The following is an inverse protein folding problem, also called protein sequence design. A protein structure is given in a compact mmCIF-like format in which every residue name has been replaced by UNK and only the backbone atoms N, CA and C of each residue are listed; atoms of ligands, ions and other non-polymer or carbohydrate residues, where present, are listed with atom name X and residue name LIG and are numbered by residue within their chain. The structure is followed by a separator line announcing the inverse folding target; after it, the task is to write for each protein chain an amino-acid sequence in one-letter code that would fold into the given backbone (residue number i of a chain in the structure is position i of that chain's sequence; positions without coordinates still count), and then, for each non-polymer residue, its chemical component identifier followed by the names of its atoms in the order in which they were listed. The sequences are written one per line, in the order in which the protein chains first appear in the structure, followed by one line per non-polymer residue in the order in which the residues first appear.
data_IF_616342012084
#
_entry.id   IF_616342012084
#
_cell.length_a   1.000
_cell.length_b   1.000
_cell.length_c   1.000
_cell.angle_alpha   90.00
_cell.angle_beta   90.00
_cell.angle_gamma   90.00
#
_symmetry.space_group_name_H-M   'P 1'
#
loop_
_entity.id
_entity.type
_entity.pdbx_description
1 polymer ?
#
# COMPACT_ATOMS: atom_id res chain seq x y z
N UNK A 1 -19.38 -20.61 -5.45
CA UNK A 1 -18.67 -19.22 -5.70
C UNK A 1 -17.19 -18.86 -5.05
N UNK A 2 -17.75 -19.03 -3.47
CA UNK A 2 -16.42 -18.83 -2.60
C UNK A 2 -15.37 -19.64 -2.83
N UNK A 3 -15.27 -20.84 -3.68
CA UNK A 3 -14.13 -21.35 -4.14
C UNK A 3 -13.31 -21.36 -5.10
N UNK A 4 -14.33 -20.57 -6.27
CA UNK A 4 -13.69 -20.52 -7.05
C UNK A 4 -12.69 -18.74 -6.96
N UNK A 5 -13.10 -18.17 -6.27
CA UNK A 5 -12.72 -17.01 -5.69
C UNK A 5 -11.22 -16.94 -5.23
N UNK A 6 -10.53 -18.02 -4.61
CA UNK A 6 -10.17 -18.83 -3.38
C UNK A 6 -9.10 -18.89 -4.62
N UNK A 7 -9.24 -20.09 -5.28
CA UNK A 7 -8.57 -20.18 -6.29
C UNK A 7 -7.94 -19.53 -7.43
N UNK A 8 -8.38 -18.53 -7.40
CA UNK A 8 -8.38 -16.83 -8.87
C UNK A 8 -7.56 -16.19 -7.98
N UNK A 9 -7.73 -16.00 -6.95
CA UNK A 9 -7.08 -14.75 -5.86
C UNK A 9 -5.40 -14.89 -6.09
N UNK A 10 -4.55 -16.02 -5.68
CA UNK A 10 -3.61 -16.18 -5.90
C UNK A 10 -2.65 -15.71 -7.74
N UNK A 11 -3.55 -16.21 -8.46
CA UNK A 11 -3.17 -16.62 -9.65
C UNK A 11 -3.25 -14.93 -10.24
N UNK A 12 -4.14 -14.24 -9.81
CA UNK A 12 -4.31 -12.61 -9.57
C UNK A 12 -2.92 -11.74 -9.64
N UNK A 13 -2.85 -12.49 -7.96
CA UNK A 13 -1.59 -11.33 -7.43
C UNK A 13 -0.49 -12.37 -8.24
N UNK A 14 -0.19 -13.48 -8.70
CA UNK A 14 0.96 -13.94 -9.59
C UNK A 14 1.11 -13.02 -10.69
N UNK A 15 -0.12 -13.18 -11.29
CA UNK A 15 -0.02 -12.26 -12.65
C UNK A 15 0.13 -10.74 -12.31
N UNK A 16 -0.27 -10.34 -11.40
CA UNK A 16 -0.16 -8.73 -11.22
C UNK A 16 1.75 -8.76 -10.87
N UNK A 17 2.18 -9.74 -9.97
CA UNK A 17 3.29 -9.35 -9.57
C UNK A 17 4.39 -9.46 -10.77
N UNK A 18 3.87 -10.61 -11.30
CA UNK A 18 4.92 -10.61 -12.65
C UNK A 18 4.78 -9.81 -13.85
N UNK A 19 3.54 -9.10 -13.88
CA UNK A 19 3.62 -8.06 -14.91
C UNK A 19 3.77 -6.74 -14.35
N UNK A 20 4.34 -6.66 -12.80
CA UNK A 20 5.11 -5.38 -12.36
C UNK A 20 6.46 -6.15 -12.26
N UNK A 21 6.94 -7.04 -12.40
CA UNK A 21 8.24 -7.69 -12.40
C UNK A 21 9.05 -6.93 -14.12
N UNK A 22 8.28 -7.78 -14.97
CA UNK A 22 8.71 -7.02 -16.54
C UNK A 22 7.84 -5.75 -16.82
N UNK A 23 7.52 -5.12 -16.14
CA UNK A 23 7.11 -3.80 -16.46
C UNK A 23 8.50 -2.96 -16.42
N UNK A 24 9.32 -3.46 -14.66
CA UNK A 24 10.24 -2.40 -13.78
C UNK A 24 11.08 -2.74 -14.58
N UNK A 25 12.34 -2.59 -15.57
CA UNK A 25 13.10 -2.79 -16.38
C UNK A 25 14.92 -2.08 -15.39
N UNK A 26 14.25 -0.61 -15.06
CA UNK A 26 15.13 0.46 -13.93
C UNK A 26 14.81 0.21 -12.77
N UNK A 27 14.64 -0.11 -11.85
CA UNK A 27 13.80 0.00 -10.38
C UNK A 27 13.12 1.14 -9.82
N UNK A 28 12.38 0.93 -9.26
CA UNK A 28 12.63 1.84 -7.60
C UNK A 28 12.01 1.63 -6.57
N UNK A 29 10.73 0.99 -6.67
CA UNK A 29 10.34 0.72 -4.88
C UNK A 29 10.71 -1.19 -4.82
N UNK A 30 11.42 -1.41 -3.99
CA UNK A 30 11.13 -2.33 -3.33
C UNK A 30 10.30 -2.60 -2.55
N UNK A 31 9.74 -2.00 -1.86
CA UNK A 31 8.52 -1.60 -0.96
C UNK A 31 7.62 -2.27 -1.87
N UNK A 32 7.21 -2.12 -2.90
CA UNK A 32 5.77 -2.41 -3.51
C UNK A 32 6.05 -4.24 -4.14
N UNK A 33 7.23 -4.15 -4.48
CA UNK A 33 7.63 -5.66 -4.88
C UNK A 33 7.49 -6.65 -3.75
N UNK A 34 7.80 -6.32 -2.34
CA UNK A 34 7.65 -6.90 -1.11
C UNK A 34 6.20 -6.95 -0.59
N UNK A 35 5.16 -5.76 -0.82
CA UNK A 35 3.96 -5.39 -1.04
C UNK A 35 3.09 -6.78 -1.59
N UNK A 36 3.76 -6.83 -2.95
CA UNK A 36 3.18 -7.93 -3.85
C UNK A 36 3.12 -9.55 -3.45
N UNK A 37 4.55 -9.40 -2.93
CA UNK A 37 5.22 -11.11 -2.79
C UNK A 37 4.75 -11.44 -0.96
N UNK A 38 4.20 -10.39 -0.35
CA UNK A 38 3.53 -10.71 1.11
C UNK A 38 2.29 -11.04 0.39
N UNK A 39 1.78 -10.49 -0.29
CA UNK A 39 0.13 -10.99 -0.89
C UNK A 39 0.12 -12.20 -1.51
N UNK A 40 0.69 -12.05 -2.38
CA UNK A 40 0.98 -13.46 -3.20
C UNK A 40 1.42 -14.88 -2.11
N UNK A 41 2.07 -14.88 -1.62
CA UNK A 41 2.46 -15.91 -0.42
C UNK A 41 1.08 -16.13 0.71
N UNK A 42 0.69 -15.01 1.15
CA UNK A 42 -0.46 -15.41 2.09
C UNK A 42 -1.73 -15.85 1.62
N UNK A 43 -2.06 -15.28 0.20
CA UNK A 43 -3.20 -16.16 -0.85
C UNK A 43 -2.76 -17.84 -1.24
N UNK A 44 -1.34 -17.81 -1.48
CA UNK A 44 -0.91 -18.89 -2.29
C UNK A 44 -1.55 -20.03 -0.48
N UNK A 45 -0.93 -19.66 0.33
CA UNK A 45 -1.23 -20.78 1.69
C UNK A 45 -2.54 -20.63 2.36
N UNK A 46 -3.52 -19.15 1.82
CA UNK A 46 -4.58 -19.13 2.51
C UNK A 46 -5.71 -20.17 1.26
N UNK A 47 -5.53 -19.89 0.58
CA UNK A 47 -5.98 -21.23 -0.79
C UNK A 47 -6.27 -22.46 -0.14
N UNK A 48 -5.34 -22.92 0.30
CA UNK A 48 -5.46 -24.43 0.14
C UNK A 48 -6.38 -24.51 1.60
N UNK A 49 -6.07 -23.63 2.88
CA UNK A 49 -6.28 -23.48 3.84
C UNK A 49 -7.83 -23.83 4.24
N UNK A 50 -8.22 -22.82 3.42
CA UNK A 50 -9.55 -22.45 3.06
C UNK A 50 -10.52 -23.57 2.19
N UNK A 51 -9.46 -24.26 1.07
CA UNK A 51 -10.40 -25.50 0.62
C UNK A 51 -10.34 -26.65 1.83
N UNK A 52 -9.42 -26.76 2.81
CA UNK A 52 -9.32 -27.71 4.08
C UNK A 52 -10.36 -27.68 4.60
N UNK A 53 -10.56 -26.20 4.93
CA UNK A 53 -11.84 -25.91 6.06
C UNK A 53 -13.21 -26.72 5.31
N UNK A 54 -13.48 -26.75 3.88
CA UNK A 54 -14.55 -26.92 4.06
C UNK A 54 -14.93 -28.74 3.82
N UNK A 55 -14.48 -29.42 3.93
CA UNK A 55 -14.46 -30.71 4.67
C UNK A 55 -14.07 -31.07 5.85
N UNK A 56 -13.55 -30.08 6.64
CA UNK A 56 -13.45 -30.17 7.96
C UNK A 56 -14.62 -30.32 8.89
N UNK A 57 -14.48 -30.52 10.10
CA UNK A 57 -15.53 -30.94 11.31
C UNK A 57 -15.13 -30.64 12.38
N UNK A 58 -16.02 -30.28 13.07
CA UNK A 58 -15.82 -30.63 14.95
C UNK A 58 -14.30 -29.27 15.38
N UNK A 59 -13.53 -30.28 15.86
CA UNK A 59 -12.50 -29.96 16.13
C UNK A 59 -11.48 -28.95 15.36
N UNK A 60 -10.93 -29.88 14.21
CA UNK A 60 -10.38 -29.57 12.92
C UNK A 60 -10.75 -28.15 12.29
N UNK A 61 -12.17 -28.02 12.12
CA UNK A 61 -12.03 -26.88 11.71
C UNK A 61 -12.11 -25.64 12.54
N UNK A 62 -11.91 -26.12 14.09
CA UNK A 62 -11.88 -24.97 14.72
C UNK A 62 -10.10 -24.66 14.47
N UNK A 63 -9.45 -25.52 14.47
CA UNK A 63 -8.02 -25.50 14.48
C UNK A 63 -7.37 -24.53 13.07
N UNK A 64 -8.37 -24.70 12.13
CA UNK A 64 -7.95 -24.10 10.69
C UNK A 64 -8.58 -23.07 10.77
N UNK A 65 -9.41 -22.40 11.14
CA UNK A 65 -10.34 -21.05 11.39
C UNK A 65 -9.22 -20.52 12.04
N UNK A 66 -8.45 -20.99 13.35
CA UNK A 66 -7.66 -19.96 14.07
C UNK A 66 -6.33 -19.84 13.02
N UNK A 67 -5.81 -21.08 12.50
CA UNK A 67 -4.46 -20.81 11.44
C UNK A 67 -4.77 -19.97 10.67
N UNK A 68 -6.18 -20.11 9.54
CA UNK A 68 -6.74 -18.79 8.92
C UNK A 68 -6.77 -17.66 8.82
N UNK A 69 -7.10 -17.45 10.69
CA UNK A 69 -7.37 -15.78 10.76
C UNK A 69 -5.68 -15.65 11.31
N UNK A 70 -4.82 -16.32 11.83
CA UNK A 70 -3.79 -15.97 11.53
C UNK A 70 -2.54 -15.39 10.77
N UNK A 71 -2.68 -16.25 9.79
CA UNK A 71 -2.21 -16.07 8.38
C UNK A 71 -2.74 -15.06 7.88
N UNK A 72 -4.15 -14.64 7.73
CA UNK A 72 -4.83 -13.25 7.17
C UNK A 72 -4.22 -11.99 7.82
N UNK A 73 -4.42 -12.49 9.20
CA UNK A 73 -3.86 -10.87 10.25
C UNK A 73 -2.70 -10.82 9.77
N UNK A 74 -1.76 -11.58 10.21
CA UNK A 74 0.01 -11.55 10.17
C UNK A 74 0.75 -11.15 8.09
N UNK A 75 -0.19 -11.89 7.42
CA UNK A 75 -0.24 -11.58 5.87
C UNK A 75 -0.42 -9.62 5.94
N UNK A 76 -1.79 -9.40 6.05
CA UNK A 76 -2.35 -7.86 6.42
C UNK A 76 -1.43 -6.89 7.22
N UNK A 77 -1.32 -7.60 8.14
CA UNK A 77 0.20 -6.53 9.07
C UNK A 77 1.78 -6.46 8.06
N UNK A 78 1.90 -6.81 7.80
CA UNK A 78 3.16 -7.32 6.91
C UNK A 78 2.83 -6.54 5.66
N UNK A 79 1.54 -6.82 4.98
CA UNK A 79 1.56 -6.28 3.58
C UNK A 79 1.47 -4.35 4.04
N UNK A 80 0.48 -4.30 5.03
CA UNK A 80 0.26 -2.66 5.42
C UNK A 80 1.73 -2.13 5.78
N UNK A 81 2.66 -2.45 5.81
CA UNK A 81 3.77 -1.74 6.19
C UNK A 81 4.30 -1.63 5.18
N UNK A 82 4.56 -2.90 4.35
CA UNK A 82 5.14 -2.35 2.84
C UNK A 82 4.56 -1.10 1.86
N UNK A 83 3.23 -1.48 2.17
CA UNK A 83 2.51 -0.24 1.26
C UNK A 83 2.66 1.00 1.77
N UNK A 84 3.11 1.09 3.32
CA UNK A 84 3.21 2.22 3.74
C UNK A 84 5.05 2.80 3.56
N UNK A 85 6.00 2.12 2.99
CA UNK A 85 6.97 1.88 2.33
C UNK A 85 6.94 2.37 0.93
N UNK A 86 6.08 2.15 0.61
CA UNK A 86 5.60 2.18 -1.13
C UNK A 86 5.12 3.84 -1.23
N UNK A 87 4.19 4.08 -0.40
CA UNK A 87 4.15 5.16 -0.05
C UNK A 87 5.34 6.03 0.36
N UNK A 88 6.38 5.81 0.97
CA UNK A 88 7.37 6.69 1.32
C UNK A 88 8.28 6.77 0.31
N UNK A 89 8.30 5.55 -0.40
CA UNK A 89 9.32 5.71 -2.00
C UNK A 89 8.12 6.53 -3.25
N UNK A 90 7.27 6.84 -2.98
CA UNK A 90 6.30 7.80 -4.26
C UNK A 90 6.65 8.91 -3.52
N UNK A 91 6.43 9.25 -2.16
CA UNK A 91 6.43 10.69 -1.96
C UNK A 91 8.17 11.03 -1.83
N UNK A 92 8.73 10.28 -1.37
CA UNK A 92 10.48 11.03 -1.89
C UNK A 92 10.99 10.67 -3.00
N UNK A 93 10.23 10.42 -3.94
CA UNK A 93 10.50 10.57 -5.43
C UNK A 93 10.13 12.28 -5.78
N UNK A 94 8.64 12.16 -5.48
CA UNK A 94 7.58 13.42 -5.77
C UNK A 94 8.20 14.50 -5.20
N UNK A 95 8.65 14.06 -4.02
CA UNK A 95 9.18 15.31 -3.38
C UNK A 95 10.84 15.91 -3.31
N UNK A 96 11.33 15.00 -4.29
CA UNK A 96 12.65 15.42 -4.66
C UNK A 96 13.10 17.10 -5.15
N UNK A 97 12.22 17.83 -5.76
CA UNK A 97 12.04 19.07 -6.06
C UNK A 97 12.11 20.57 -4.67
N UNK A 98 11.62 19.53 -3.52
CA UNK A 98 11.04 20.13 -2.30
C UNK A 98 11.71 19.75 -1.28
N UNK A 99 12.97 19.31 -0.83
CA UNK A 99 13.87 18.94 -0.50
C UNK A 99 13.90 19.30 1.34
N UNK A 100 13.32 20.81 2.06
CA UNK A 100 13.08 20.67 2.82
C UNK A 100 11.74 20.34 3.33
N UNK A 101 10.30 19.92 2.49
CA UNK A 101 9.16 19.84 2.77
C UNK A 101 9.15 17.73 2.89
N UNK A 102 10.27 17.01 1.63
CA UNK A 102 10.66 16.14 1.42
C UNK A 102 10.76 15.81 2.92
N UNK A 103 11.92 16.30 3.97
CA UNK A 103 12.41 15.76 5.05
C UNK A 103 11.68 15.46 5.94
N UNK A 104 10.65 16.60 5.85
CA UNK A 104 9.51 16.74 7.51
C UNK A 104 8.54 15.33 6.91
N UNK A 105 8.11 15.18 5.75
CA UNK A 105 7.28 14.72 5.38
C UNK A 105 7.76 13.13 5.49
N UNK A 106 8.88 12.94 5.27
CA UNK A 106 9.44 11.09 5.23
C UNK A 106 9.93 11.18 6.75
N UNK A 107 10.42 12.46 8.08
CA UNK A 107 10.32 11.95 9.45
C UNK A 107 9.11 11.91 9.87
N UNK A 108 7.97 12.09 9.49
CA UNK A 108 6.68 12.06 10.00
C UNK A 108 6.11 10.10 9.33
N UNK A 109 6.37 9.98 8.40
CA UNK A 109 6.12 8.61 7.80
C UNK A 109 7.16 7.50 8.57
N UNK A 110 8.25 8.17 8.72
CA UNK A 110 9.48 7.01 10.02
C UNK A 110 8.96 7.17 11.28
N UNK A 111 8.41 8.43 12.00
CA UNK A 111 7.56 8.00 13.27
C UNK A 111 6.20 7.40 13.38
N UNK A 112 5.94 7.62 12.26
CA UNK A 112 4.40 6.65 12.28
C UNK A 112 5.00 5.47 11.84
N UNK A 113 6.18 4.71 11.44
CA UNK A 113 6.07 3.46 11.08
C UNK A 113 6.60 3.00 12.74
N UNK A 114 7.70 3.52 13.24
CA UNK A 114 7.96 3.60 14.72
C UNK A 114 6.98 3.78 15.63
N UNK A 115 5.65 4.24 16.14
CA UNK A 115 4.65 4.50 16.54
C UNK A 115 3.96 3.00 16.44
N UNK A 116 3.68 2.43 15.22
CA UNK A 116 3.25 0.96 14.05
C UNK A 116 3.64 -0.07 15.05
N UNK A 117 5.12 0.07 15.05
CA UNK A 117 5.52 -0.75 15.59
C UNK A 117 5.77 -1.21 16.76
N UNK A 118 5.92 0.16 17.52
CA UNK A 118 5.62 -0.23 18.94
C UNK A 118 3.96 -0.46 19.31
N UNK A 119 3.39 -0.51 18.69
CA UNK A 119 1.55 -0.60 19.01
C UNK A 119 1.56 -2.07 19.15
N UNK A 120 2.17 -2.49 17.52
CA UNK A 120 2.17 -4.25 17.06
C UNK A 120 3.09 -4.85 18.15
N UNK A 121 4.39 -4.66 18.38
CA UNK A 121 4.74 -5.02 19.72
C UNK A 121 3.70 -5.07 20.88
N UNK A 122 3.92 -3.89 21.52
CA UNK A 122 2.96 -3.74 22.56
C UNK A 122 1.64 -5.12 22.92
N UNK A 123 1.48 -5.05 21.28
CA UNK A 123 0.04 -5.96 21.41
C UNK A 123 0.48 -7.73 21.39
N UNK A 124 1.77 -7.55 20.65
CA UNK A 124 1.97 -8.79 20.52
C UNK A 124 2.94 -9.56 22.35
N UNK A 125 3.15 -8.21 22.83
CA UNK A 125 3.89 -8.74 24.74
C UNK A 125 2.46 -8.50 25.07
N UNK A 126 1.52 -8.26 24.81
CA UNK A 126 -0.31 -7.77 25.96
C UNK A 126 -0.72 -8.85 25.96
N UNK A 127 -0.46 -10.05 26.33
CA UNK A 127 -0.74 -11.06 26.93
C UNK A 127 -2.12 -10.98 27.64
N UNK A 128 -2.93 -10.38 27.29
CA UNK A 128 -4.23 -9.79 28.37
C UNK A 128 -5.49 -10.73 28.04
N UNK A 129 -5.61 -12.08 28.90
CA UNK A 129 -6.49 -13.11 28.79
C UNK A 129 -7.89 -12.55 29.08
N UNK A 130 -8.55 -11.64 28.24
CA UNK A 130 -9.83 -11.49 27.61
C UNK A 130 -10.32 -11.35 26.41
N UNK A 131 -9.43 -10.65 25.28
CA UNK A 131 -9.58 -10.44 24.28
C UNK A 131 -8.59 -11.52 23.41
N UNK A 132 -9.82 -12.61 22.27
CA UNK A 132 -8.63 -13.64 21.73
C UNK A 132 -7.70 -12.85 20.45
N UNK A 133 -6.56 -13.50 20.85
CA UNK A 133 -5.18 -12.90 20.13
C UNK A 133 -5.58 -12.36 18.76
N UNK A 134 -6.55 -12.90 17.76
CA UNK A 134 -7.26 -12.56 16.36
C UNK A 134 -7.59 -11.61 16.54
N UNK A 135 -8.58 -10.91 17.46
CA UNK A 135 -8.85 -9.69 18.04
C UNK A 135 -8.28 -8.46 17.66
N UNK A 136 -7.36 -8.63 18.98
CA UNK A 136 -5.95 -7.83 18.93
C UNK A 136 -5.37 -7.53 17.32
N UNK A 137 -5.13 -8.34 16.92
CA UNK A 137 -4.12 -8.52 15.46
C UNK A 137 -5.15 -7.66 14.45
N UNK A 138 -6.38 -8.03 14.73
CA UNK A 138 -7.25 -7.17 13.61
C UNK A 138 -7.58 -6.13 14.01
N UNK A 139 -7.13 -5.36 15.22
CA UNK A 139 -7.34 -3.98 15.63
C UNK A 139 -6.07 -2.91 14.83
N UNK A 140 -5.06 -4.09 14.86
CA UNK A 140 -4.10 -3.73 14.62
C UNK A 140 -4.18 -2.91 13.24
N UNK A 141 -4.27 -4.07 12.07
CA UNK A 141 -4.37 -4.13 11.05
C UNK A 141 -5.20 -2.84 10.38
N UNK A 142 -6.66 -2.90 10.93
CA UNK A 142 -7.43 -2.05 10.75
C UNK A 142 -6.80 -0.76 10.73
N UNK A 143 -6.25 -0.22 12.23
CA UNK A 143 -5.16 0.67 12.66
C UNK A 143 -4.62 1.36 11.19
N UNK A 144 -3.83 0.29 11.34
CA UNK A 144 -2.59 0.28 9.46
C UNK A 144 -3.70 0.58 8.41
N UNK A 145 -4.28 0.09 7.67
CA UNK A 145 -5.34 0.63 6.91
C UNK A 145 -5.91 1.55 6.86
N UNK A 146 -6.34 2.46 8.35
CA UNK A 146 -7.22 3.74 7.88
C UNK A 146 -5.92 4.65 8.07
N UNK A 147 -4.63 4.59 8.64
CA UNK A 147 -3.22 5.54 8.49
C UNK A 147 -2.71 5.16 6.50
N UNK A 148 -3.06 3.99 6.38
CA UNK A 148 -2.49 4.30 4.84
C UNK A 148 -3.89 5.51 3.95
N UNK A 149 -5.08 4.95 4.16
CA UNK A 149 -6.16 5.50 3.74
C UNK A 149 -5.80 7.36 3.67
N UNK A 150 -5.96 7.70 5.06
CA UNK A 150 -5.31 8.86 5.31
C UNK A 150 -4.17 9.44 4.60
N UNK A 151 -3.21 8.54 4.42
CA UNK A 151 -1.92 8.73 3.65
C UNK A 151 -2.05 9.34 2.40
N UNK A 152 -2.62 8.14 1.47
CA UNK A 152 -3.05 8.25 0.37
C UNK A 152 -4.01 9.03 -0.17
N UNK A 153 -5.19 9.50 0.98
CA UNK A 153 -5.71 11.26 0.64
C UNK A 153 -5.09 12.37 0.34
N UNK A 154 -3.83 12.25 0.78
CA UNK A 154 -2.88 13.56 0.83
C UNK A 154 -2.09 12.80 -0.48
N UNK A 155 -1.51 11.98 -0.48
CA UNK A 155 -0.45 11.34 -1.50
C UNK A 155 -0.95 12.17 -3.30
N UNK A 156 -2.59 11.24 -3.43
CA UNK A 156 -2.94 11.10 -4.36
C UNK A 156 -3.19 12.66 -4.87
N UNK A 157 -4.32 13.58 -4.67
CA UNK A 157 -4.27 14.81 -4.83
C UNK A 157 -2.76 15.57 -5.25
N UNK A 158 -1.74 15.29 -4.43
CA UNK A 158 -0.69 15.83 -4.16
C UNK A 158 0.28 15.74 -6.01
N UNK A 159 -0.25 13.92 -5.87
CA UNK A 159 0.46 13.46 -7.25
C UNK A 159 0.05 14.10 -8.30
N UNK A 160 -1.47 14.21 -8.61
CA UNK A 160 -2.23 15.02 -9.40
C UNK A 160 -1.51 16.40 -9.96
N UNK A 161 -1.72 17.47 -8.66
CA UNK A 161 -1.35 18.42 -8.67
C UNK A 161 0.53 18.91 -9.23
N UNK A 162 1.32 17.62 -8.81
CA UNK A 162 2.53 18.08 -9.12
C UNK A 162 3.54 17.45 -10.60
N UNK A 163 2.89 16.45 -10.55
CA UNK A 163 2.74 15.49 -12.20
C UNK A 163 1.38 16.03 -13.00
N UNK A 164 1.63 17.06 -13.38
CA UNK A 164 -0.16 17.55 -14.97
C UNK A 164 0.26 16.60 -15.80
N UNK A 165 1.46 16.54 -16.36
CA UNK A 165 1.96 15.85 -17.61
C UNK A 165 2.17 14.14 -17.97
N UNK A 166 2.15 13.57 -16.72
CA UNK A 166 2.41 11.62 -17.90
C UNK A 166 1.82 11.30 -16.78
N UNK A 167 0.74 10.57 -17.15
CA UNK A 167 0.27 8.95 -16.38
C UNK A 167 1.64 8.14 -16.17
N UNK A 168 2.05 8.55 -14.67
CA UNK A 168 3.42 8.14 -14.29
C UNK A 168 2.24 6.95 -13.18
N UNK A 169 3.35 5.72 -13.37
CA UNK A 169 2.95 4.26 -12.86
C UNK A 169 2.93 4.50 -11.08
N UNK A 170 3.02 5.47 -10.72
CA UNK A 170 3.11 6.08 -9.36
C UNK A 170 1.60 5.93 -8.47
N UNK A 171 0.86 6.83 -10.07
CA UNK A 171 -0.51 7.14 -9.64
C UNK A 171 -1.20 5.88 -9.26
N UNK A 172 -1.17 5.27 -10.27
CA UNK A 172 -2.10 3.71 -10.63
C UNK A 172 -1.66 3.14 -9.36
N UNK A 173 -0.55 2.97 -8.86
CA UNK A 173 -0.05 2.28 -7.53
C UNK A 173 -0.72 2.71 -6.60
N UNK A 174 -0.22 4.26 -6.27
CA UNK A 174 -1.12 4.89 -5.07
C UNK A 174 -2.63 5.02 -5.11
N UNK A 175 -3.45 4.86 -6.15
CA UNK A 175 -4.68 4.56 -6.67
C UNK A 175 -4.80 3.35 -6.30
N UNK A 176 -4.16 2.48 -6.63
CA UNK A 176 -5.35 0.99 -6.42
C UNK A 176 -4.65 0.72 -4.75
N UNK A 177 -3.47 1.01 -4.24
CA UNK A 177 -3.36 0.86 -3.03
C UNK A 177 -4.52 1.91 -2.07
N UNK A 178 -5.13 2.93 -2.70
CA UNK A 178 -6.01 4.13 -1.91
C UNK A 178 -7.43 2.86 -1.84
N UNK A 179 -7.82 2.55 -3.20
CA UNK A 179 -9.07 1.81 -3.21
C UNK A 179 -8.83 0.26 -1.88
N UNK A 180 -7.70 -0.05 -2.02
CA UNK A 180 -7.72 -1.11 -1.05
C UNK A 180 -7.62 -0.86 0.39
N UNK A 181 -6.75 0.08 0.94
CA UNK A 181 -6.91 0.46 1.85
C UNK A 181 -8.55 0.87 2.71
N UNK A 182 -9.13 1.87 1.36
CA UNK A 182 -10.55 2.25 1.65
C UNK A 182 -11.36 1.25 2.05
N UNK A 183 -11.61 0.43 1.19
CA UNK A 183 -12.43 -0.89 1.47
C UNK A 183 -11.91 -1.95 2.73
N UNK A 184 -10.69 -2.20 2.87
CA UNK A 184 -10.35 -2.75 4.17
C UNK A 184 -10.78 -1.94 5.47
N UNK A 185 -10.86 -0.84 5.64
CA UNK A 185 -10.77 0.51 6.33
C UNK A 185 -12.28 0.64 6.82
N UNK A 186 -13.53 0.15 5.19
CA UNK A 186 -14.88 0.20 5.53
C UNK A 186 -15.50 -0.80 5.76
N UNK A 187 -14.82 -2.09 4.69
CA UNK A 187 -15.71 -3.58 5.47
C UNK A 187 -14.93 -4.25 6.25
N UNK A 188 -14.05 -3.36 6.91
CA UNK A 188 -13.62 -4.41 8.47
C UNK A 188 -14.42 -2.67 10.01
N UNK A 189 -14.61 -2.02 8.98
CA UNK A 189 -15.30 -0.97 9.94
C UNK A 189 -16.88 -1.50 10.88
N UNK A 190 -16.37 -2.31 12.09
CA UNK A 190 -16.91 -2.32 13.06
C UNK A 190 -17.04 -4.23 13.12
N UNK A 191 -15.45 -4.79 12.69
CA UNK A 191 -15.62 -6.22 13.46
C UNK A 191 -14.76 -5.96 14.25
N UNK A 192 -14.69 -4.92 15.52
CA UNK A 192 -14.69 -4.75 16.67
C UNK A 192 -15.37 -5.74 17.81
N UNK A 193 -16.43 -6.28 17.42
CA UNK A 193 -17.17 -7.56 17.80
C UNK A 193 -17.17 -8.53 17.02
N UNK A 194 -16.72 -9.46 17.74
CA UNK A 194 -17.30 -10.89 16.96
C UNK A 194 -18.32 -11.06 16.09
N UNK A 195 -18.72 -10.75 15.20
CA UNK A 195 -20.19 -10.76 14.03
C UNK A 195 -19.33 -11.79 13.15
N UNK A 196 -19.66 -12.70 12.92
CA UNK A 196 -20.29 -13.69 11.83
C UNK A 196 -19.85 -12.71 10.18
N UNK A 197 -18.80 -12.88 9.72
CA UNK A 197 -18.45 -12.17 8.26
C UNK A 197 -19.63 -12.32 7.68
N UNK A 198 -20.08 -11.89 7.03
CA UNK A 198 -21.22 -11.77 6.16
C UNK A 198 -20.76 -12.78 4.56
N UNK A 199 -21.43 -13.42 4.31
CA UNK A 199 -21.07 -13.66 2.87
C UNK A 199 -21.24 -12.18 1.94
N UNK A 200 -21.78 -11.59 2.02
CA UNK A 200 -21.92 -10.66 1.43
C UNK A 200 -20.46 -9.51 1.01
N UNK A 201 -19.98 -9.38 2.47
CA UNK A 201 -19.17 -8.83 2.80
C UNK A 201 -17.69 -9.03 1.92
N UNK A 202 -17.57 -10.69 2.35
CA UNK A 202 -16.53 -11.64 1.91
C UNK A 202 -16.72 -11.06 0.39
N UNK A 203 -17.97 -11.54 -0.58
CA UNK A 203 -17.68 -11.38 -1.84
C UNK A 203 -17.38 -9.72 -2.05
N UNK A 204 -17.96 -8.65 -1.64
CA UNK A 204 -17.59 -7.35 -2.08
C UNK A 204 -16.25 -6.77 -1.10
N UNK A 205 -15.39 -7.63 -0.91
CA UNK A 205 -13.76 -7.33 -0.18
C UNK A 205 -13.10 -8.16 -1.64
N UNK A 206 -13.65 -9.57 -1.94
CA UNK A 206 -12.88 -10.15 -2.81
C UNK A 206 -13.10 -9.55 -4.29
N UNK A 207 -14.62 -8.60 -4.84
CA UNK A 207 -14.74 -8.02 -6.13
C UNK A 207 -13.74 -6.14 -6.20
N UNK A 208 -13.64 -5.95 -4.91
CA UNK A 208 -12.39 -4.73 -4.59
C UNK A 208 -11.19 -5.75 -4.92
N UNK A 209 -10.83 -6.36 -4.47
CA UNK A 209 -9.24 -7.06 -4.81
C UNK A 209 -9.04 -7.65 -6.38
N UNK A 210 -10.16 -7.89 -6.95
CA UNK A 210 -9.81 -8.50 -8.21
C UNK A 210 -10.10 -7.61 -9.16
N UNK A 211 -11.39 -6.36 -8.92
CA UNK A 211 -10.92 -5.52 -9.81
C UNK A 211 -9.73 -4.72 -9.80
N UNK A 212 -9.38 -4.39 -8.91
CA UNK A 212 -7.91 -3.70 -8.50
C UNK A 212 -6.77 -4.35 -9.02
N UNK A 213 -6.25 -5.82 -9.13
CA UNK A 213 -5.73 -6.57 -9.48
C UNK A 213 -5.71 -6.27 -10.81
N UNK A 214 -6.93 -6.47 -11.92
CA UNK A 214 -6.93 -6.52 -12.79
C UNK A 214 -6.62 -5.29 -13.33
N UNK A 215 -6.72 -3.95 -12.72
CA UNK A 215 -6.83 -2.58 -12.97
C UNK A 215 -5.04 -2.60 -12.81
N UNK A 216 -4.46 -2.92 -12.20
CA UNK A 216 -2.92 -3.17 -12.00
C UNK A 216 -2.28 -3.85 -13.00
N UNK A 217 -2.85 -5.25 -13.38
CA UNK A 217 -2.65 -5.93 -14.51
C UNK A 217 -2.49 -5.38 -15.53
N UNK A 218 -3.93 -4.30 -16.09
CA UNK A 218 -3.43 -3.44 -17.48
C UNK A 218 -2.52 -2.50 -17.70
N UNK A 219 -2.38 -1.66 -16.13
CA UNK A 219 -1.42 -0.26 -15.80
C UNK A 219 0.16 -0.75 -16.41
N UNK A 220 0.49 -2.17 -15.92
CA UNK A 220 1.60 -2.97 -15.89
C UNK A 220 1.85 -3.29 -16.80
N UNK A 221 0.71 -4.14 -17.82
CA UNK A 221 0.80 -4.48 -19.57
C UNK A 221 1.11 -3.50 -20.44
N UNK A 222 0.43 -2.15 -20.29
CA UNK A 222 0.43 -1.26 -21.03
C UNK A 222 2.19 -0.83 -21.25
N UNK A 223 2.49 -0.67 -22.30
CA UNK A 223 3.45 -0.11 -22.56
C UNK A 223 3.80 1.45 -22.59
N UNK A 224 4.69 1.53 -21.20
CA UNK A 224 4.55 2.80 -21.53
C UNK A 224 5.59 3.84 -22.75
N UNK A 225 4.76 4.82 -23.43
CA UNK A 225 5.48 5.50 -24.13
C UNK A 225 6.17 6.38 -23.93
N UNK A 226 7.99 5.70 -24.22
CA UNK A 226 8.83 6.97 -23.72
C UNK A 226 8.80 8.30 -24.01
N UNK A 227 8.69 8.33 -22.69
CA UNK A 227 8.00 10.25 -23.04
C UNK A 227 8.84 11.14 -23.44
N UNK A 228 8.22 11.60 -24.48
CA UNK A 228 9.02 12.41 -25.24
C UNK A 228 9.48 13.72 -24.20
N UNK A 229 10.68 13.94 -24.28
CA UNK A 229 11.07 15.22 -23.70
C UNK A 229 10.46 16.43 -23.75
N UNK A 230 9.20 16.94 -23.17
CA UNK A 230 8.35 18.03 -23.09
C UNK A 230 9.25 19.20 -21.95
N UNK A 231 10.08 19.53 -23.04
CA UNK A 231 10.31 20.84 -22.74
C UNK A 231 9.73 21.72 -21.87
N UNK A 232 9.53 22.01 -20.42
CA UNK A 232 8.55 22.70 -19.72
C UNK A 232 8.37 24.40 -20.50
N UNK A 233 7.36 24.63 -21.29
CA UNK A 233 6.85 26.02 -21.20
C UNK A 233 7.61 26.99 -20.95
N UNK A 234 8.50 28.06 -21.48
CA UNK A 234 9.08 28.31 -20.49
C UNK A 234 8.54 30.28 -19.62
N UNK A 235 7.23 30.00 -19.57
CA UNK A 235 6.12 30.93 -19.55
C UNK A 235 5.55 29.51 -18.04
N UNK A 236 5.56 28.40 -17.61
CA UNK A 236 5.18 27.73 -16.47
C UNK A 236 6.08 28.95 -15.50
N UNK A 237 4.86 29.31 -13.95
CA UNK A 237 4.85 29.66 -13.35
C UNK A 237 6.22 28.72 -11.85
N UNK A 238 6.31 27.35 -12.60
CA UNK A 238 7.09 26.35 -11.70
C UNK A 238 8.71 26.70 -12.24
N UNK A 239 8.68 27.22 -13.31
CA UNK A 239 10.14 27.39 -13.96
C UNK A 239 10.77 28.44 -13.57
N UNK A 240 9.76 29.60 -13.49
CA UNK A 240 9.51 30.77 -12.41
C UNK A 240 10.23 31.03 -10.84
N UNK A 241 9.72 29.95 -10.38
CA UNK A 241 9.87 29.72 -9.34
C UNK A 241 11.49 29.03 -9.00
N UNK A 242 11.96 27.78 -9.71
CA UNK A 242 13.23 27.36 -10.13
C UNK A 242 14.15 28.24 -10.16
N UNK A 243 14.00 29.43 -11.39
CA UNK A 243 15.06 30.39 -11.51
C UNK A 243 15.13 31.64 -10.44
N UNK A 244 13.96 32.14 -9.12
CA UNK A 244 14.27 32.36 -8.44
C UNK A 244 15.00 32.07 -7.37
N UNK A 245 14.95 30.43 -6.84
CA UNK A 245 16.01 30.15 -6.12
C UNK A 245 17.00 29.51 -6.71
N UNK A 246 17.54 29.57 -8.25
CA UNK A 246 19.06 29.74 -8.43
C UNK A 246 19.35 31.13 -8.40
N UNK A 247 18.88 32.08 -8.87
CA UNK A 247 19.44 33.43 -8.45
C UNK A 247 19.85 33.76 -7.15
N UNK A 248 18.41 33.09 -6.03
CA UNK A 248 18.79 33.21 -4.26
C UNK A 248 20.15 32.54 -4.02
N UNK A 249 20.26 31.41 -4.69
CA UNK A 249 21.63 30.48 -4.23
C UNK A 249 22.94 30.96 -5.06
N UNK A 250 22.42 31.93 -6.18
CA UNK A 250 24.08 32.28 -6.56
C UNK A 250 24.05 33.83 -6.09
N UNK A 251 23.31 34.62 -5.20
CA UNK A 251 23.66 35.92 -4.65
C UNK A 251 24.43 34.81 -3.19
N UNK A 252 23.53 33.81 -2.60
CA UNK A 252 24.28 33.28 -1.47
C UNK A 252 25.49 33.15 -1.68
N UNK A 253 26.07 32.08 -2.80
CA UNK A 253 27.33 32.06 -2.86
C UNK A 253 28.50 33.04 -3.28
N UNK A 254 27.93 34.49 -3.38
CA UNK A 254 28.73 35.40 -4.24
C UNK A 254 28.81 36.47 -2.64
N UNK A 255 27.72 36.43 -1.34
CA UNK A 255 27.96 37.42 -0.45
C UNK A 255 28.93 36.42 0.30
N UNK A 256 29.20 35.12 0.37
CA UNK A 256 30.16 33.98 1.29
C UNK A 256 31.33 34.30 0.68
N UNK A 257 31.78 34.60 -0.47
CA UNK A 257 33.04 34.75 -1.42
C UNK A 257 33.92 35.87 -1.13
N UNK A 258 32.73 37.15 -0.74
CA UNK A 258 33.35 38.97 0.20
C UNK A 258 33.68 38.74 1.15
N UNK A 259 33.54 37.57 2.32
CA UNK A 259 33.73 37.38 3.45
C UNK A 259 35.55 37.17 3.52
#
# INVERSE_FOLDING_TARGET
MLNMVYTLQPILWFVAFYSYIRSTIDSRSRSFRLYLAVHLASAAVLAPIALLMLGAEGREAFWLDLLHSQIFWWGSIGASLFALGTMRDILAQILTTLVGLQRLVLLCLQWLLVVAFLVILNRVLANWGAVPYSGQLAVVAYGLYLTQAVVLLFVIPFTFMVRRSSRSRFQDVALGLAVLAISHAILDWGCWKPKPISTAEIIAQSLVVLTTLVFWIFCFAGEEEAPEPRLLPLNSRLVRWSEKLRVLKRESVSAERNR
#
